data_IF_767291501501
#
_entry.id   IF_767291501501
#
_cell.length_a   1.000
_cell.length_b   1.000
_cell.length_c   1.000
_cell.angle_alpha   90.00
_cell.angle_beta   90.00
_cell.angle_gamma   90.00
#
_symmetry.space_group_name_H-M   'P 1'
#
loop_
_entity.id
_entity.type
_entity.pdbx_description
1 polymer ?
#
# COMPACT_ATOMS: atom_id res chain seq x y z
N UNK A 1 2.14 21.70 25.07
CA UNK A 1 3.48 21.02 24.37
C UNK A 1 3.17 21.28 23.00
N UNK A 2 4.14 22.17 22.47
CA UNK A 2 4.39 22.34 20.96
C UNK A 2 3.73 21.13 19.95
N UNK A 3 3.12 21.92 19.22
CA UNK A 3 2.74 20.91 17.96
C UNK A 3 4.51 20.20 17.61
N UNK A 4 4.29 18.87 17.29
CA UNK A 4 5.26 18.14 16.68
C UNK A 4 4.96 18.43 15.32
N UNK A 5 6.28 19.14 15.10
CA UNK A 5 7.00 18.66 14.11
C UNK A 5 7.73 17.85 12.95
N UNK A 6 6.86 17.46 12.04
CA UNK A 6 7.71 16.51 11.07
C UNK A 6 8.23 16.82 9.95
N UNK A 7 9.35 16.48 9.39
CA UNK A 7 10.18 16.40 7.98
C UNK A 7 9.22 16.68 6.93
N UNK A 8 8.22 15.47 6.99
CA UNK A 8 7.46 15.39 5.86
C UNK A 8 6.29 16.57 5.84
N UNK A 9 6.15 16.91 6.67
CA UNK A 9 4.88 18.56 6.52
C UNK A 9 5.53 18.96 5.96
N UNK A 10 6.88 20.03 6.13
CA UNK A 10 7.82 20.77 5.23
C UNK A 10 7.81 19.74 3.77
N UNK A 11 8.23 18.79 3.71
CA UNK A 11 8.20 18.48 2.31
C UNK A 11 6.79 18.24 1.42
N UNK A 12 6.07 18.38 2.39
CA UNK A 12 4.13 17.99 1.96
C UNK A 12 4.01 19.17 1.32
N UNK A 13 3.99 20.37 1.84
CA UNK A 13 3.94 21.67 1.73
C UNK A 13 4.36 22.27 0.42
N UNK A 14 5.54 21.74 0.33
CA UNK A 14 6.17 22.35 -0.80
C UNK A 14 5.47 22.33 -2.46
N UNK A 15 4.49 21.21 -2.10
CA UNK A 15 3.73 20.47 -3.49
C UNK A 15 2.39 20.80 -3.21
N UNK A 16 2.07 21.32 -1.90
CA UNK A 16 0.91 21.64 -2.00
C UNK A 16 -0.27 20.28 -1.59
N UNK A 17 0.45 19.62 -0.74
CA UNK A 17 0.06 18.42 -0.86
C UNK A 17 -0.43 17.82 0.65
N UNK A 18 -2.19 17.74 1.34
CA UNK A 18 -2.37 17.83 2.41
C UNK A 18 -2.24 16.09 2.87
N UNK A 19 -1.42 16.55 4.34
CA UNK A 19 -0.98 14.79 4.76
C UNK A 19 -1.95 14.33 5.57
N UNK A 20 -2.29 13.61 5.47
CA UNK A 20 -3.60 12.25 6.31
C UNK A 20 -2.53 11.70 7.52
N UNK A 21 -3.06 12.35 8.86
CA UNK A 21 -2.44 11.28 10.00
C UNK A 21 -3.11 10.52 10.73
N UNK A 22 -2.93 9.27 10.22
CA UNK A 22 -3.33 8.12 10.73
C UNK A 22 -2.51 7.86 12.79
N UNK A 23 -3.48 7.29 13.50
CA UNK A 23 -3.15 7.22 15.07
C UNK A 23 -2.08 6.04 14.73
N UNK A 24 -1.15 6.17 15.85
CA UNK A 24 -0.40 5.67 15.95
C UNK A 24 -0.66 3.98 16.73
N UNK A 25 -0.04 2.56 15.89
CA UNK A 25 -0.64 2.00 16.02
C UNK A 25 -1.87 1.24 15.54
N UNK A 26 -2.39 1.85 14.53
CA UNK A 26 -3.30 2.03 14.08
C UNK A 26 -3.85 1.28 13.03
N UNK A 27 -2.53 0.55 12.20
CA UNK A 27 -2.50 0.23 10.79
C UNK A 27 -3.82 0.19 9.84
N UNK A 28 -4.52 -0.47 10.97
CA UNK A 28 -5.89 -0.77 9.95
C UNK A 28 -6.68 0.40 9.37
N UNK A 29 -6.38 1.55 9.44
CA UNK A 29 -6.55 2.81 9.70
C UNK A 29 -6.08 3.22 7.99
N UNK A 30 -5.12 2.65 7.37
CA UNK A 30 -4.46 2.16 6.30
C UNK A 30 -4.82 1.88 5.40
N UNK A 31 -5.69 2.12 4.50
CA UNK A 31 -6.14 1.62 3.23
C UNK A 31 -5.02 0.62 2.21
N UNK A 32 -4.26 1.13 2.36
CA UNK A 32 -3.35 0.34 1.67
C UNK A 32 -3.08 -1.21 2.68
N UNK A 33 -2.83 -1.53 3.69
CA UNK A 33 -3.29 -2.88 4.06
C UNK A 33 -4.16 -4.18 3.83
N UNK A 34 -5.33 -3.48 3.08
CA UNK A 34 -5.97 -4.21 2.45
C UNK A 34 -5.52 -4.69 0.91
N UNK A 35 -4.98 -4.02 0.64
CA UNK A 35 -4.27 -4.22 -1.08
C UNK A 35 -3.09 -4.88 -0.88
N UNK A 36 -2.55 -4.86 0.28
CA UNK A 36 -1.01 -5.48 0.82
C UNK A 36 -1.19 -7.00 1.08
N UNK A 37 -2.55 -7.11 1.67
CA UNK A 37 -3.19 -8.53 2.38
C UNK A 37 -3.95 -9.21 0.82
N UNK A 38 -4.39 -8.51 0.11
CA UNK A 38 -4.74 -8.87 -1.48
C UNK A 38 -3.67 -9.42 -2.05
N UNK A 39 -2.88 -9.01 -2.37
CA UNK A 39 -1.26 -9.11 -2.67
C UNK A 39 -0.69 -10.27 -2.48
N UNK A 40 -0.08 -10.18 -0.96
CA UNK A 40 0.00 -11.14 -0.25
C UNK A 40 -0.48 -12.66 -0.43
N UNK A 41 -1.98 -12.77 -1.00
CA UNK A 41 -2.40 -14.14 -0.56
C UNK A 41 -2.35 -14.06 -1.68
N UNK A 42 -2.32 -13.62 -3.08
CA UNK A 42 -2.09 -14.38 -4.61
C UNK A 42 -0.75 -14.40 -4.91
N UNK A 43 -0.18 -13.58 -4.47
CA UNK A 43 1.61 -14.37 -4.39
C UNK A 43 1.50 -15.51 -3.76
N UNK A 44 1.31 -15.81 -2.57
CA UNK A 44 1.72 -16.85 -2.17
C UNK A 44 0.51 -18.44 -2.80
N UNK A 45 -0.16 -17.64 -3.40
CA UNK A 45 -1.08 -18.94 -3.95
C UNK A 45 -0.29 -19.52 -5.60
N UNK A 46 0.37 -18.29 -5.78
CA UNK A 46 0.68 -18.75 -7.70
C UNK A 46 2.37 -18.71 -7.55
N UNK A 47 2.83 -18.56 -6.17
CA UNK A 47 4.56 -18.49 -6.24
C UNK A 47 4.67 -20.32 -5.80
N UNK A 48 4.91 -21.19 -6.92
CA UNK A 48 5.26 -22.09 -6.87
C UNK A 48 6.75 -22.43 -7.02
N UNK A 49 7.68 -21.50 -7.50
CA UNK A 49 9.22 -22.31 -7.37
C UNK A 49 9.45 -21.74 -6.43
N UNK A 50 9.44 -20.76 -5.77
CA UNK A 50 9.86 -19.64 -4.74
C UNK A 50 10.67 -18.68 -4.96
N UNK A 51 11.21 -18.53 -6.31
CA UNK A 51 11.87 -17.35 -6.45
C UNK A 51 11.95 -15.84 -6.35
N UNK A 52 12.29 -15.20 -5.92
CA UNK A 52 12.76 -13.57 -5.92
C UNK A 52 12.19 -12.94 -7.32
N UNK A 53 12.75 -13.59 -8.52
CA UNK A 53 12.04 -12.51 -9.51
C UNK A 53 10.66 -13.30 -9.78
N UNK A 54 10.33 -14.02 -9.80
CA UNK A 54 9.01 -14.67 -9.60
C UNK A 54 7.77 -13.62 -9.07
N UNK A 55 8.55 -13.03 -7.58
CA UNK A 55 7.42 -12.72 -6.66
C UNK A 55 7.50 -11.06 -7.50
N UNK A 56 8.46 -10.46 -8.10
CA UNK A 56 8.20 -9.28 -8.82
C UNK A 56 7.18 -9.14 -10.12
N UNK A 57 6.94 -10.48 -10.41
CA UNK A 57 6.11 -10.17 -11.83
C UNK A 57 4.88 -10.43 -11.32
N UNK A 58 4.32 -11.68 -10.00
CA UNK A 58 3.05 -11.67 -9.84
C UNK A 58 2.97 -10.25 -8.64
N UNK A 59 3.50 -9.47 -8.80
CA UNK A 59 3.20 -8.17 -7.64
C UNK A 59 2.32 -7.44 -8.91
N UNK A 60 3.19 -7.40 -10.17
CA UNK A 60 2.80 -6.89 -11.40
C UNK A 60 1.46 -7.17 -11.66
N UNK A 61 1.23 -8.56 -11.20
CA UNK A 61 -0.01 -9.19 -12.54
C UNK A 61 -1.10 -8.88 -11.72
N UNK A 62 -1.12 -9.10 -10.09
CA UNK A 62 -1.81 -8.67 -9.35
C UNK A 62 -2.27 -7.61 -9.13
N UNK A 63 -1.06 -5.97 -9.53
CA UNK A 63 -1.60 -4.80 -9.46
C UNK A 63 -2.48 -4.50 -10.99
N UNK A 64 -1.86 -5.41 -12.06
CA UNK A 64 -2.72 -5.24 -13.26
C UNK A 64 -4.41 -5.36 -12.80
N UNK A 65 -4.33 -6.65 -12.01
CA UNK A 65 -6.03 -7.30 -12.13
C UNK A 65 -6.76 -6.68 -10.76
N UNK A 66 -5.95 -5.73 -9.79
CA UNK A 66 -6.52 -4.97 -8.70
C UNK A 66 -7.28 -3.83 -8.61
N UNK A 67 -7.50 -2.96 -10.52
CA UNK A 67 -7.93 -2.09 -10.26
C UNK A 67 -9.73 -1.81 -10.28
N UNK A 68 -9.92 -0.83 -10.01
CA UNK A 68 -11.51 -0.18 -9.65
C UNK A 68 -12.51 -0.61 -11.19
N UNK A 69 -12.36 -0.85 -12.32
CA UNK A 69 -12.65 -1.29 -13.36
C UNK A 69 -12.91 -2.82 -12.98
N UNK A 70 -12.44 -3.46 -12.18
CA UNK A 70 -12.74 -4.97 -11.71
C UNK A 70 -12.97 -5.16 -10.30
N UNK A 71 -13.73 -4.28 -9.92
CA UNK A 71 -14.58 -4.18 -8.74
C UNK A 71 -15.76 -4.59 -8.68
N UNK A 72 -16.22 -6.13 -8.96
CA UNK A 72 -17.68 -6.37 -9.06
C UNK A 72 -18.44 -5.41 -7.98
N UNK A 73 -19.78 -5.30 -8.57
CA UNK A 73 -20.76 -4.31 -7.84
C UNK A 73 -21.49 -5.33 -6.96
#
# INVERSE_FOLDING_TARGET
IPPKEFIVDKVASKYNIETVRIPVKHCVLNPIELGLAGLKNYARQQNVHFRLDDIGQLCNEWLAACGPEHASA
#
